data_IF_292344591593
#
_entry.id   IF_292344591593
#
_cell.length_a   1.000
_cell.length_b   1.000
_cell.length_c   1.000
_cell.angle_alpha   90.00
_cell.angle_beta   90.00
_cell.angle_gamma   90.00
#
_symmetry.space_group_name_H-M   'P 1'
#
loop_
_entity.id
_entity.type
_entity.pdbx_description
1 polymer ?
#
# COMPACT_ATOMS: atom_id res chain seq x y z
N UNK A 1 70.26 16.66 23.93
CA UNK A 1 69.93 17.01 25.02
C UNK A 1 68.00 16.89 24.63
N UNK A 2 67.84 18.14 23.89
CA UNK A 2 66.60 18.70 23.62
C UNK A 2 66.06 17.78 22.45
N UNK A 3 66.39 16.81 21.72
CA UNK A 3 66.03 15.98 20.41
C UNK A 3 65.46 14.66 21.20
N UNK A 4 65.75 14.33 21.88
CA UNK A 4 65.94 13.14 22.57
C UNK A 4 64.70 13.62 23.30
N UNK A 5 64.78 14.50 24.18
CA UNK A 5 63.21 14.93 25.01
C UNK A 5 61.95 14.81 23.81
N UNK A 6 62.40 15.40 22.60
CA UNK A 6 61.18 15.53 22.20
C UNK A 6 61.05 13.85 21.43
N UNK A 7 61.86 12.97 21.03
CA UNK A 7 61.34 11.95 21.02
C UNK A 7 60.52 10.87 21.72
N UNK A 8 61.07 11.64 23.02
CA UNK A 8 60.50 10.57 24.18
C UNK A 8 59.09 11.10 24.60
N UNK A 9 58.92 12.35 24.07
CA UNK A 9 57.28 13.01 24.12
C UNK A 9 56.27 12.80 23.23
N UNK A 10 56.89 12.39 22.00
CA UNK A 10 56.42 11.54 20.55
C UNK A 10 55.96 10.03 21.45
N UNK A 11 56.88 9.42 21.64
CA UNK A 11 56.76 8.09 21.64
C UNK A 11 55.56 7.64 22.66
N UNK A 12 55.14 8.86 23.72
CA UNK A 12 54.24 9.13 25.32
C UNK A 12 52.83 9.45 24.45
N UNK A 13 53.10 9.83 23.43
CA UNK A 13 51.28 10.82 22.79
C UNK A 13 51.06 9.83 21.64
N UNK A 14 51.83 9.45 20.89
CA UNK A 14 50.86 8.08 20.40
C UNK A 14 50.14 7.11 20.67
N UNK A 15 50.22 6.34 22.23
CA UNK A 15 48.97 5.30 22.28
C UNK A 15 47.61 6.12 22.67
N UNK A 16 48.01 7.32 23.66
CA UNK A 16 46.75 7.69 24.00
C UNK A 16 45.54 8.06 22.65
N UNK A 17 45.71 7.84 21.41
CA UNK A 17 45.09 8.44 20.32
C UNK A 17 44.26 6.81 19.72
N UNK A 18 44.85 5.62 20.83
CA UNK A 18 44.32 4.58 20.33
C UNK A 18 43.22 3.77 21.24
N UNK A 19 42.96 4.90 22.16
CA UNK A 19 41.67 4.45 23.20
C UNK A 19 40.53 5.02 22.54
N UNK A 20 40.25 5.68 21.95
CA UNK A 20 39.18 6.32 20.76
C UNK A 20 38.12 5.63 19.93
N UNK A 21 38.54 4.91 19.00
CA UNK A 21 37.89 3.48 18.06
C UNK A 21 36.94 3.00 19.21
N UNK A 22 36.26 3.82 19.61
CA UNK A 22 34.46 2.34 20.30
C UNK A 22 34.14 2.66 18.73
N UNK A 23 34.46 0.98 18.73
CA UNK A 23 33.66 0.24 17.24
C UNK A 23 32.03 1.22 17.16
N UNK A 24 31.77 1.27 15.72
CA UNK A 24 29.89 1.39 16.07
C UNK A 24 29.45 0.71 16.66
N UNK A 25 28.64 0.88 17.78
CA UNK A 25 27.87 0.06 17.78
C UNK A 25 26.74 0.08 17.08
N UNK A 26 26.79 -1.54 16.22
CA UNK A 26 25.52 -1.96 15.61
C UNK A 26 24.50 -2.54 16.38
N UNK A 27 23.57 -2.01 16.67
CA UNK A 27 22.38 -2.61 17.51
C UNK A 27 21.27 -3.42 16.22
N UNK A 28 20.97 -4.81 15.99
CA UNK A 28 20.26 -5.16 15.16
C UNK A 28 18.79 -4.97 16.43
N UNK A 29 18.13 -3.87 15.60
CA UNK A 29 16.76 -3.74 16.38
C UNK A 29 15.89 -4.29 15.26
N UNK A 30 15.20 -5.87 15.38
CA UNK A 30 14.47 -6.15 15.13
C UNK A 30 12.88 -5.63 15.17
N UNK A 31 12.67 -4.78 14.11
CA UNK A 31 11.21 -4.12 13.92
C UNK A 31 10.44 -4.68 13.71
N UNK A 32 10.53 -6.22 13.52
CA UNK A 32 9.22 -7.37 13.28
C UNK A 32 8.19 -7.33 15.27
N UNK A 33 9.62 -7.20 16.47
CA UNK A 33 9.02 -7.31 17.95
C UNK A 33 8.62 -5.98 18.44
N UNK A 34 9.06 -4.85 17.95
CA UNK A 34 8.69 -3.53 18.38
C UNK A 34 6.80 -2.97 17.83
N UNK A 35 7.02 -3.55 16.18
CA UNK A 35 6.08 -3.05 15.75
C UNK A 35 4.78 -3.92 16.32
N UNK A 36 4.99 -5.08 17.14
CA UNK A 36 4.23 -5.94 17.23
C UNK A 36 3.50 -5.68 18.33
N UNK A 37 4.10 -4.95 19.43
CA UNK A 37 3.67 -4.11 20.36
C UNK A 37 2.92 -3.03 20.46
N UNK A 38 2.70 -2.33 19.30
CA UNK A 38 2.29 -0.76 19.20
C UNK A 38 0.97 -1.09 18.35
N UNK A 39 0.40 -1.19 19.68
CA UNK A 39 -1.43 -1.49 19.28
C UNK A 39 -2.00 -1.01 18.53
N UNK A 40 -1.48 0.00 17.95
CA UNK A 40 -2.48 1.84 17.03
C UNK A 40 -1.84 0.67 15.65
N UNK A 41 -0.66 0.16 15.37
CA UNK A 41 -0.51 -0.22 13.96
C UNK A 41 -1.37 -1.46 13.67
N UNK A 42 -1.67 -2.47 14.55
CA UNK A 42 -2.12 -3.53 14.78
C UNK A 42 -3.92 -3.06 14.18
N UNK A 43 -4.50 -2.11 14.99
CA UNK A 43 -5.50 -1.34 15.25
C UNK A 43 -5.97 -0.89 13.42
N UNK A 44 -4.91 -0.32 12.84
CA UNK A 44 -4.99 0.62 11.99
C UNK A 44 -4.80 -0.33 10.72
N UNK A 45 -4.14 -1.55 10.23
CA UNK A 45 -4.18 -2.64 9.93
C UNK A 45 -5.34 -3.26 9.80
N UNK A 46 -6.48 -3.17 11.07
CA UNK A 46 -7.56 -4.22 11.02
C UNK A 46 -8.59 -3.26 10.17
N UNK A 47 -8.50 -1.95 10.38
CA UNK A 47 -9.27 -0.82 9.58
C UNK A 47 -9.15 -0.94 8.54
N UNK A 48 -7.88 -1.04 7.92
CA UNK A 48 -7.35 -1.27 6.18
C UNK A 48 -8.37 -2.84 5.60
N UNK A 49 -7.89 -3.94 6.60
CA UNK A 49 -8.72 -4.75 5.94
C UNK A 49 -10.03 -5.03 5.71
N UNK A 50 -10.83 -4.48 6.72
CA UNK A 50 -12.16 -4.03 7.00
C UNK A 50 -12.74 -3.49 5.73
N UNK A 51 -12.07 -2.38 5.22
CA UNK A 51 -11.79 -1.43 3.82
C UNK A 51 -12.35 -1.82 2.92
N UNK A 52 -10.93 -2.97 2.75
CA UNK A 52 -10.54 -4.24 1.76
C UNK A 52 -11.99 -4.64 1.57
N UNK A 53 -12.19 -5.70 2.50
CA UNK A 53 -13.33 -6.27 2.47
C UNK A 53 -14.57 -5.26 1.59
N UNK A 54 -14.77 -4.65 2.63
CA UNK A 54 -16.27 -3.27 2.24
C UNK A 54 -16.27 -3.08 0.63
N UNK A 55 -15.21 -2.96 0.19
CA UNK A 55 -15.02 -2.60 -1.52
C UNK A 55 -14.88 -3.92 -2.25
N UNK A 56 -14.55 -4.78 -1.69
CA UNK A 56 -14.74 -6.08 -2.53
C UNK A 56 -16.06 -6.11 -2.42
N UNK A 57 -17.14 -6.46 -1.24
CA UNK A 57 -18.06 -6.28 -1.42
C UNK A 57 -19.02 -5.13 -2.35
N UNK A 58 -18.82 -3.97 -2.18
CA UNK A 58 -19.16 -2.99 -3.07
C UNK A 58 -18.96 -3.61 -4.49
N UNK A 59 -17.90 -3.86 -5.63
CA UNK A 59 -17.56 -4.38 -6.66
C UNK A 59 -18.48 -5.33 -7.06
N UNK A 60 -18.34 -6.52 -6.21
CA UNK A 60 -19.23 -8.39 -6.20
C UNK A 60 -20.44 -7.37 -6.44
N UNK A 61 -21.44 -6.81 -5.36
CA UNK A 61 -22.94 -6.37 -5.71
C UNK A 61 -22.69 -5.61 -7.01
N UNK A 62 -21.94 -4.75 -7.53
CA UNK A 62 -22.28 -4.13 -8.55
C UNK A 62 -21.85 -4.61 -10.02
N UNK A 63 -21.13 -6.01 -9.91
CA UNK A 63 -21.31 -6.98 -10.86
C UNK A 63 -22.71 -8.11 -10.80
N UNK A 64 -23.07 -8.23 -9.74
CA UNK A 64 -24.00 -9.00 -9.99
C UNK A 64 -25.24 -8.41 -10.49
N UNK A 65 -25.20 -6.80 -10.00
CA UNK A 65 -26.16 -6.25 -10.42
C UNK A 65 -25.86 -5.94 -12.45
N UNK A 66 -24.92 -5.60 -12.89
CA UNK A 66 -24.44 -5.77 -14.18
C UNK A 66 -25.24 -7.17 -15.09
N UNK A 67 -24.52 -8.35 -14.19
CA UNK A 67 -25.23 -9.32 -14.70
C UNK A 67 -26.89 -9.39 -15.05
N UNK A 68 -27.68 -9.02 -13.75
CA UNK A 68 -28.60 -8.93 -13.92
C UNK A 68 -29.28 -8.18 -15.37
N UNK A 69 -29.05 -6.97 -15.26
CA UNK A 69 -29.06 -5.57 -16.43
C UNK A 69 -28.99 -6.62 -17.74
N UNK A 70 -27.83 -7.40 -17.89
CA UNK A 70 -27.74 -8.11 -19.07
C UNK A 70 -28.46 -8.98 -19.82
N UNK A 71 -29.01 -9.93 -18.26
CA UNK A 71 -29.72 -11.16 -18.74
C UNK A 71 -31.01 -10.38 -19.41
N UNK A 72 -31.80 -9.71 -18.12
CA UNK A 72 -32.89 -8.78 -18.20
C UNK A 72 -33.15 -8.77 -19.86
N UNK A 73 -31.99 -7.47 -20.37
CA UNK A 73 -31.74 -6.87 -22.01
C UNK A 73 -31.48 -8.11 -22.55
N UNK A 74 -31.20 -9.14 -22.36
CA UNK A 74 -31.49 -10.66 -23.49
C UNK A 74 -32.62 -10.67 -23.94
N UNK A 75 -33.36 -11.09 -22.72
CA UNK A 75 -34.88 -10.89 -22.80
C UNK A 75 -35.61 -10.37 -23.65
N UNK A 76 -35.65 -8.88 -23.14
CA UNK A 76 -36.40 -7.97 -23.65
C UNK A 76 -36.57 -7.71 -25.09
N UNK A 77 -34.54 -7.75 -25.62
CA UNK A 77 -33.76 -7.69 -26.90
C UNK A 77 -34.53 -7.82 -28.34
N UNK A 78 -35.94 -8.85 -27.90
CA UNK A 78 -36.75 -9.14 -28.83
C UNK A 78 -37.43 -8.34 -29.15
N UNK A 79 -38.02 -7.43 -28.65
CA UNK A 79 -39.01 -6.86 -28.12
C UNK A 79 -38.85 -5.23 -28.43
N UNK A 80 -37.52 -4.64 -28.53
CA UNK A 80 -36.98 -3.93 -29.10
C UNK A 80 -37.08 -3.12 -30.30
N UNK A 81 -37.21 -1.77 -30.95
CA UNK A 81 -36.27 -1.28 -31.86
C UNK A 81 -35.03 -0.94 -32.00
N UNK A 82 -34.20 -1.43 -33.25
CA UNK A 82 -32.70 -1.14 -33.07
C UNK A 82 -32.10 0.42 -32.19
N UNK A 83 -33.24 1.05 -32.18
CA UNK A 83 -32.26 2.49 -31.32
C UNK A 83 -32.65 1.93 -30.19
N UNK A 84 -33.42 1.80 -29.56
CA UNK A 84 -33.28 1.18 -28.24
C UNK A 84 -32.52 0.17 -27.48
N UNK A 85 -32.52 -0.98 -28.59
CA UNK A 85 -30.83 -1.49 -28.20
C UNK A 85 -29.77 -0.85 -28.14
N UNK A 86 -29.18 -0.18 -29.14
CA UNK A 86 -27.84 0.90 -28.87
C UNK A 86 -28.29 1.57 -27.80
N UNK A 87 -29.36 2.29 -27.53
CA UNK A 87 -29.26 2.97 -25.94
C UNK A 87 -29.14 1.73 -25.20
N UNK A 88 -29.76 0.99 -24.91
CA UNK A 88 -29.79 -0.10 -24.09
C UNK A 88 -28.23 -0.77 -23.92
N UNK A 89 -27.19 -0.84 -25.24
CA UNK A 89 -25.41 -1.10 -24.75
C UNK A 89 -24.99 -0.30 -24.51
N UNK A 90 -25.20 0.71 -24.46
CA UNK A 90 -24.24 2.07 -23.89
C UNK A 90 -24.67 2.13 -22.80
N UNK A 91 -25.41 1.98 -22.35
CA UNK A 91 -25.78 2.01 -20.71
C UNK A 91 -24.90 0.92 -20.40
N UNK A 92 -25.52 0.15 -20.46
CA UNK A 92 -24.75 -1.20 -19.79
C UNK A 92 -23.43 -1.26 -20.08
N UNK A 93 -22.24 -0.73 -20.83
CA UNK A 93 -21.19 -0.62 -21.01
C UNK A 93 -20.60 0.54 -20.72
N UNK A 94 -21.32 1.54 -20.34
CA UNK A 94 -21.20 2.77 -19.18
C UNK A 94 -21.25 2.33 -17.56
N UNK A 95 -22.06 1.27 -17.60
CA UNK A 95 -22.22 0.78 -15.94
C UNK A 95 -21.10 -0.74 -15.81
N UNK A 96 -20.86 -0.84 -16.88
CA UNK A 96 -19.59 -2.01 -16.75
C UNK A 96 -17.93 -0.97 -16.71
N UNK A 97 -17.92 -0.37 -17.34
CA UNK A 97 -17.18 0.93 -17.34
C UNK A 97 -16.53 1.71 -16.04
N UNK A 98 -17.68 1.95 -15.28
CA UNK A 98 -17.80 2.26 -13.62
C UNK A 98 -17.14 1.28 -12.91
N UNK A 99 -17.55 0.08 -13.05
CA UNK A 99 -17.31 -1.31 -12.28
C UNK A 99 -15.44 -0.98 -12.48
N UNK A 100 -15.32 -0.80 -13.69
CA UNK A 100 -13.74 -1.14 -13.51
C UNK A 100 -13.27 0.12 -13.00
N UNK A 101 -13.79 1.46 -13.32
CA UNK A 101 -13.30 2.31 -12.92
C UNK A 101 -13.09 2.63 -11.41
N UNK A 102 -13.73 1.95 -10.88
CA UNK A 102 -13.93 1.62 -9.23
C UNK A 102 -13.18 0.72 -9.16
N UNK A 103 -12.94 -0.02 -9.35
CA UNK A 103 -11.59 -1.13 -9.12
C UNK A 103 -10.03 -0.64 -9.08
N UNK A 104 -10.27 0.27 -10.50
CA UNK A 104 -8.86 1.14 -10.51
C UNK A 104 -9.03 1.76 -9.16
N UNK A 105 -9.78 2.72 -9.32
CA UNK A 105 -9.90 4.21 -7.74
C UNK A 105 -9.47 3.26 -6.71
N UNK A 106 -10.02 2.14 -6.19
CA UNK A 106 -9.65 1.10 -5.00
C UNK A 106 -8.64 0.44 -4.97
N UNK A 107 -8.27 -0.34 -6.15
CA UNK A 107 -7.15 -1.51 -6.30
C UNK A 107 -6.08 -1.60 -7.25
N UNK A 108 -6.19 0.09 -7.36
CA UNK A 108 -5.05 0.35 -8.77
C UNK A 108 -3.44 0.63 -8.35
N UNK A 109 -2.54 1.29 -8.97
CA UNK A 109 -1.37 1.53 -8.31
C UNK A 109 -1.50 2.63 -7.40
N UNK A 110 -2.09 3.84 -7.77
CA UNK A 110 -2.46 4.45 -6.83
C UNK A 110 -3.74 4.85 -5.86
N UNK A 111 -4.13 3.50 -6.15
CA UNK A 111 -5.71 3.43 -5.52
C UNK A 111 -5.89 3.39 -3.75
N UNK A 112 -6.54 3.51 -3.36
CA UNK A 112 -7.52 3.88 -2.03
C UNK A 112 -6.62 2.78 -1.03
N UNK A 113 -6.59 1.37 -1.60
CA UNK A 113 -5.86 0.99 -0.93
C UNK A 113 -4.17 1.07 -0.91
N UNK A 114 -3.37 1.58 -2.08
CA UNK A 114 -1.86 1.75 -1.97
C UNK A 114 -2.06 2.90 -0.96
N UNK A 115 -2.60 4.03 -1.16
CA UNK A 115 -2.88 4.91 -0.35
C UNK A 115 -2.99 4.65 1.26
N UNK A 116 -3.77 4.29 1.62
CA UNK A 116 -3.99 3.56 3.15
C UNK A 116 -2.44 3.06 3.09
N UNK A 117 -2.02 1.76 2.31
CA UNK A 117 -0.95 1.50 3.33
C UNK A 117 0.04 1.85 3.16
N UNK A 118 0.75 2.82 2.18
CA UNK A 118 1.46 4.02 2.62
C UNK A 118 1.63 4.55 3.70
N UNK A 119 -0.02 5.16 3.80
CA UNK A 119 0.45 5.88 5.19
C UNK A 119 0.09 4.49 7.04
N UNK A 120 0.59 3.41 6.86
CA UNK A 120 0.71 2.83 8.11
C UNK A 120 2.10 2.36 7.96
N UNK A 121 3.49 2.71 6.83
CA UNK A 121 4.99 2.61 7.10
C UNK A 121 5.40 3.75 7.27
#
# INVERSE_FOLDING_TARGET
>A
MKRIFKLVFILFVIPSILHGQRGARIAYIDMDVILNKNKEFSTANMLLDEKISQWKKEIELKKIKLKQIQDQFTVEKILLTPELIEDRELEIRDFASEIVSLQEKRFGPNGDMMIQKNQLF
#
